data_IF_326897545423
#
_entry.id   IF_326897545423
#
_cell.length_a   1.000
_cell.length_b   1.000
_cell.length_c   1.000
_cell.angle_alpha   90.00
_cell.angle_beta   90.00
_cell.angle_gamma   90.00
#
_symmetry.space_group_name_H-M   'P 1'
#
loop_
_entity.id
_entity.type
_entity.pdbx_description
1 polymer ?
#
# COMPACT_ATOMS: atom_id res chain seq x y z
N UNK A 1 22.65 -16.15 7.62
CA UNK A 1 22.08 -14.53 8.15
C UNK A 1 21.52 -15.48 9.09
N UNK A 2 22.50 -15.31 10.73
CA UNK A 2 21.66 -16.05 11.75
C UNK A 2 22.56 -15.19 12.94
N UNK A 3 21.04 -14.38 13.65
CA UNK A 3 21.77 -13.06 14.44
C UNK A 3 20.40 -12.77 15.25
N UNK A 4 19.87 -12.46 16.24
CA UNK A 4 19.28 -11.95 16.62
C UNK A 4 19.05 -10.47 16.06
N UNK A 5 18.21 -10.10 15.78
CA UNK A 5 17.80 -8.93 15.14
C UNK A 5 18.29 -7.66 15.77
N UNK A 6 19.28 -7.54 16.57
CA UNK A 6 20.47 -6.71 17.02
C UNK A 6 21.31 -6.50 16.01
N UNK A 7 21.49 -5.22 15.54
CA UNK A 7 22.59 -4.41 14.81
C UNK A 7 23.94 -3.82 15.55
N UNK A 8 24.93 -4.88 15.54
CA UNK A 8 25.85 -4.44 16.67
C UNK A 8 26.11 -3.15 15.44
N UNK A 9 26.86 -2.92 14.43
CA UNK A 9 27.08 -1.68 13.84
C UNK A 9 26.51 -0.51 14.42
N UNK A 10 25.16 -0.37 14.92
CA UNK A 10 24.54 0.81 15.28
C UNK A 10 25.44 1.08 16.86
N UNK A 11 25.30 2.52 17.39
CA UNK A 11 25.16 3.11 18.98
C UNK A 11 24.05 2.63 19.58
N UNK A 12 24.45 2.50 21.05
CA UNK A 12 23.62 1.45 21.89
C UNK A 12 22.81 3.49 22.09
N UNK A 13 21.78 3.65 22.51
CA UNK A 13 21.26 4.65 22.89
C UNK A 13 20.95 4.04 24.30
N UNK A 14 21.53 4.92 25.37
CA UNK A 14 21.60 4.74 26.84
C UNK A 14 20.57 6.06 27.15
N UNK A 15 19.81 5.90 28.05
CA UNK A 15 18.88 7.14 28.63
C UNK A 15 19.12 7.14 30.01
N UNK A 16 19.42 8.15 30.63
CA UNK A 16 19.49 8.51 32.27
C UNK A 16 17.99 8.35 32.82
N UNK A 17 17.88 7.14 32.99
CA UNK A 17 16.31 6.65 33.78
C UNK A 17 16.57 5.83 34.94
N UNK A 18 15.24 5.53 35.55
CA UNK A 18 15.53 4.97 36.51
C UNK A 18 15.94 3.79 37.28
N UNK A 19 16.51 3.01 38.15
CA UNK A 19 17.35 2.16 38.60
C UNK A 19 16.00 1.04 38.87
N UNK A 20 16.15 0.10 38.08
CA UNK A 20 15.06 -1.30 38.09
C UNK A 20 15.80 -1.92 39.59
N UNK A 21 15.12 -2.35 40.51
CA UNK A 21 15.30 -2.65 41.67
C UNK A 21 14.17 -4.43 41.26
N UNK A 22 14.80 -5.31 41.73
CA UNK A 22 13.85 -6.78 41.39
C UNK A 22 14.42 -6.90 43.19
N UNK A 23 13.13 -7.04 43.51
CA UNK A 23 13.33 -7.67 45.05
C UNK A 23 12.54 -9.22 45.25
N UNK A 24 13.41 -10.11 45.78
CA UNK A 24 13.81 -11.63 45.90
C UNK A 24 12.69 -12.48 44.61
N UNK A 25 13.73 -11.73 43.58
CA UNK A 25 13.40 -12.53 42.05
C UNK A 25 13.84 -13.98 42.32
N UNK A 26 12.43 -14.91 41.97
CA UNK A 26 12.70 -16.32 41.98
C UNK A 26 13.61 -17.27 41.60
N UNK A 27 13.50 -16.65 39.88
CA UNK A 27 14.42 -17.34 38.93
C UNK A 27 15.16 -16.76 38.34
N UNK A 28 16.46 -17.15 37.79
CA UNK A 28 17.69 -16.55 37.26
C UNK A 28 17.27 -16.09 35.81
N UNK A 29 15.96 -17.01 35.72
CA UNK A 29 15.79 -16.67 33.70
C UNK A 29 15.04 -15.45 33.74
N UNK A 30 14.22 -15.33 34.79
CA UNK A 30 13.32 -13.40 34.99
C UNK A 30 14.65 -12.57 35.21
N UNK A 31 15.67 -12.66 36.03
CA UNK A 31 16.84 -11.63 36.06
C UNK A 31 17.35 -11.17 35.04
N UNK A 32 17.43 -12.70 33.97
CA UNK A 32 18.00 -12.25 32.60
C UNK A 32 17.17 -11.54 31.50
N UNK A 33 16.14 -12.06 31.76
CA UNK A 33 14.78 -11.33 30.85
C UNK A 33 14.55 -10.33 31.03
N UNK A 34 14.64 -9.38 32.29
CA UNK A 34 14.68 -8.25 32.82
C UNK A 34 15.47 -7.17 32.29
N UNK A 35 17.15 -7.85 32.39
CA UNK A 35 18.28 -7.17 31.90
C UNK A 35 18.00 -7.19 30.68
N UNK A 36 17.86 -8.58 29.79
CA UNK A 36 17.15 -7.94 27.93
C UNK A 36 16.10 -7.10 27.81
N UNK A 37 15.68 -6.78 28.83
CA UNK A 37 14.54 -5.97 28.35
C UNK A 37 15.05 -4.44 28.63
N UNK A 38 15.60 -4.42 30.07
CA UNK A 38 16.34 -3.15 30.30
C UNK A 38 17.16 -2.77 28.92
N UNK A 39 17.37 -3.52 28.14
CA UNK A 39 18.68 -3.12 27.36
C UNK A 39 18.42 -2.79 26.25
N UNK A 40 17.24 -3.39 25.69
CA UNK A 40 16.03 -3.02 24.90
C UNK A 40 15.58 -1.86 24.75
N UNK A 41 15.46 -0.73 25.92
CA UNK A 41 15.35 0.55 26.22
C UNK A 41 15.85 1.22 26.95
N UNK A 42 17.14 0.97 26.84
CA UNK A 42 18.49 1.59 26.83
C UNK A 42 18.91 1.89 28.63
N UNK A 43 17.96 0.93 29.71
CA UNK A 43 17.93 1.12 30.91
C UNK A 43 19.51 0.34 31.07
N UNK A 44 20.23 0.58 32.09
CA UNK A 44 21.48 0.09 32.49
C UNK A 44 21.86 -0.24 34.09
N UNK A 45 20.82 0.60 34.63
CA UNK A 45 21.31 -0.10 36.07
C UNK A 45 20.07 -0.88 37.10
N UNK A 46 20.40 -2.06 37.00
CA UNK A 46 19.91 -3.13 38.39
C UNK A 46 20.84 -3.27 39.50
N UNK A 47 19.36 -3.36 40.07
CA UNK A 47 19.77 -3.68 41.54
C UNK A 47 18.72 -4.98 41.97
N UNK A 48 19.47 -5.98 42.59
CA UNK A 48 19.22 -7.13 43.45
C UNK A 48 18.38 -7.19 44.76
N UNK A 49 17.68 -7.43 45.26
CA UNK A 49 17.73 -7.73 47.10
C UNK A 49 17.38 -9.06 46.88
N UNK A 50 18.10 -9.61 47.82
CA UNK A 50 18.27 -11.26 47.90
C UNK A 50 17.38 -12.35 47.14
N UNK A 51 18.57 -12.11 45.51
CA UNK A 51 18.11 -13.54 44.52
C UNK A 51 17.58 -14.69 45.43
N UNK A 52 16.64 -15.40 45.23
CA UNK A 52 16.60 -16.58 45.98
C UNK A 52 17.93 -17.87 45.56
N UNK A 53 17.83 -17.51 44.44
CA UNK A 53 19.01 -18.90 43.63
C UNK A 53 20.19 -18.15 43.57
N UNK A 54 20.45 -16.99 44.56
CA UNK A 54 21.69 -16.01 44.34
C UNK A 54 22.20 -15.67 43.07
N UNK A 55 23.93 -15.12 43.39
CA UNK A 55 24.12 -14.07 42.76
C UNK A 55 25.23 -14.61 42.45
N UNK A 56 26.02 -14.24 41.57
CA UNK A 56 25.89 -14.46 40.07
C UNK A 56 25.31 -15.52 39.90
N UNK A 57 24.66 -16.01 38.64
CA UNK A 57 23.58 -16.93 37.94
C UNK A 57 23.99 -17.00 36.66
N UNK A 58 23.95 -18.38 36.33
CA UNK A 58 24.09 -18.73 34.70
C UNK A 58 23.25 -18.75 34.13
N UNK A 59 21.95 -19.09 34.33
CA UNK A 59 20.65 -18.94 33.37
C UNK A 59 19.92 -17.34 33.48
N UNK A 60 20.52 -16.64 34.14
CA UNK A 60 20.37 -15.00 34.25
C UNK A 60 21.21 -14.61 33.21
N UNK A 61 22.23 -15.27 32.95
CA UNK A 61 23.35 -14.72 31.68
C UNK A 61 22.92 -15.60 30.01
N UNK A 62 22.90 -16.68 30.35
CA UNK A 62 22.04 -16.97 29.16
C UNK A 62 20.73 -16.06 28.50
N UNK A 63 19.61 -16.20 30.04
CA UNK A 63 18.54 -15.23 29.37
C UNK A 63 18.46 -14.13 29.37
N UNK A 64 19.70 -13.23 29.54
CA UNK A 64 19.79 -11.62 29.00
C UNK A 64 20.66 -11.33 27.30
N UNK A 65 20.87 -12.70 26.35
CA UNK A 65 21.00 -12.68 25.33
C UNK A 65 21.83 -11.64 25.03
N UNK A 66 22.59 -11.27 25.40
CA UNK A 66 23.83 -9.85 24.76
C UNK A 66 23.94 -8.88 25.65
N UNK A 67 22.99 -8.21 26.81
CA UNK A 67 22.32 -7.71 27.89
C UNK A 67 23.63 -8.16 29.07
N UNK A 68 24.70 -8.80 29.07
CA UNK A 68 25.58 -8.95 30.14
C UNK A 68 26.23 -7.51 30.37
N UNK A 69 26.53 -6.43 30.11
CA UNK A 69 26.72 -5.53 30.80
C UNK A 69 26.23 -4.60 31.55
N UNK A 70 24.51 -5.10 31.75
CA UNK A 70 23.97 -4.71 32.69
C UNK A 70 24.22 -5.57 33.91
N UNK A 71 23.98 -7.07 33.68
CA UNK A 71 24.60 -7.86 34.44
C UNK A 71 25.46 -8.00 35.38
N UNK A 72 26.96 -7.42 34.34
CA UNK A 72 28.11 -7.28 35.00
C UNK A 72 28.51 -5.97 36.06
N UNK A 73 27.25 -5.48 36.22
CA UNK A 73 26.87 -4.14 37.10
C UNK A 73 26.25 -4.23 38.28
N UNK A 74 25.16 -5.27 38.43
CA UNK A 74 24.29 -5.60 39.22
C UNK A 74 25.24 -5.25 40.92
N UNK A 75 24.11 -4.51 41.83
CA UNK A 75 24.72 -4.31 42.81
C UNK A 75 23.48 -5.07 43.30
N UNK A 76 24.59 -5.80 44.50
CA UNK A 76 23.27 -6.83 45.29
C UNK A 76 23.33 -6.37 46.66
N UNK A 77 22.16 -6.46 47.32
CA UNK A 77 21.67 -5.66 49.01
C UNK A 77 20.78 -6.65 49.45
N UNK A 78 20.77 -6.89 51.08
CA UNK A 78 20.18 -7.64 52.05
C UNK A 78 19.13 -7.32 51.95
N UNK A 79 18.48 -5.90 52.07
CA UNK A 79 17.03 -5.32 52.56
C UNK A 79 16.54 -4.29 51.41
N UNK A 80 15.73 -4.37 50.96
CA UNK A 80 14.87 -3.52 50.14
C UNK A 80 15.31 -2.00 50.59
N UNK A 81 15.26 -1.60 51.98
CA UNK A 81 15.77 -0.25 52.49
C UNK A 81 17.02 0.15 51.84
N UNK A 82 17.99 -0.65 51.99
CA UNK A 82 19.39 -0.21 51.72
C UNK A 82 19.46 -0.39 49.86
N UNK A 83 18.73 -0.92 49.24
CA UNK A 83 18.45 -1.02 47.97
C UNK A 83 18.17 0.56 47.37
N UNK A 84 17.17 0.99 48.26
CA UNK A 84 16.69 2.41 48.28
C UNK A 84 16.82 3.35 48.72
N UNK A 85 18.08 2.89 49.20
CA UNK A 85 18.55 4.73 50.39
C UNK A 85 19.14 6.06 49.71
N UNK A 86 19.27 5.92 48.79
CA UNK A 86 19.92 6.74 48.21
C UNK A 86 18.34 7.53 46.79
N UNK A 87 17.24 6.54 46.60
CA UNK A 87 16.16 7.04 45.57
C UNK A 87 15.41 8.16 46.21
N UNK A 88 15.14 9.15 45.92
CA UNK A 88 14.06 10.09 46.06
C UNK A 88 13.18 10.22 45.62
N UNK A 89 13.15 9.81 44.70
CA UNK A 89 11.44 8.96 44.02
C UNK A 89 11.64 7.30 43.66
N UNK A 90 10.40 6.94 44.10
CA UNK A 90 10.46 6.06 43.97
C UNK A 90 8.95 4.81 43.78
N UNK A 91 8.98 4.07 43.09
CA UNK A 91 7.96 3.26 42.63
C UNK A 91 7.79 2.41 42.72
N UNK A 92 6.56 1.08 43.47
CA UNK A 92 5.89 0.22 43.38
C UNK A 92 5.11 -0.30 42.55
N UNK A 93 5.72 -1.43 41.84
CA UNK A 93 4.53 -2.38 40.82
C UNK A 93 4.07 -3.13 41.46
N UNK A 94 2.40 -3.34 41.68
CA UNK A 94 1.54 -3.58 41.92
C UNK A 94 0.18 -4.06 41.30
N UNK A 95 -0.59 -5.17 41.31
CA UNK A 95 -1.57 -5.31 40.55
C UNK A 95 -2.74 -5.35 41.46
N UNK A 96 -2.21 -5.85 42.71
CA UNK A 96 -3.31 -5.67 43.85
C UNK A 96 -3.53 -4.31 44.27
N UNK A 97 -4.74 -3.84 44.70
CA UNK A 97 -5.25 -2.71 45.38
C UNK A 97 -4.59 -2.52 46.43
N UNK A 98 -4.13 -1.77 47.50
CA UNK A 98 -3.79 -2.44 48.37
C UNK A 98 -4.40 -0.79 49.31
N UNK A 99 -4.80 -1.15 50.60
CA UNK A 99 -5.34 -0.15 51.32
C UNK A 99 -4.60 1.07 51.88
N UNK A 100 -3.50 1.38 51.39
CA UNK A 100 -2.63 2.36 51.76
C UNK A 100 -3.10 3.74 50.71
N UNK A 101 -3.02 4.59 51.27
CA UNK A 101 -3.24 6.06 50.52
C UNK A 101 -1.62 6.70 50.09
N UNK A 102 -2.02 5.89 48.80
CA UNK A 102 -0.72 6.61 47.99
C UNK A 102 -1.11 6.66 46.64
N UNK A 103 -1.06 7.76 45.86
CA UNK A 103 -0.96 8.22 44.80
C UNK A 103 -0.92 6.67 43.81
N UNK A 104 -1.73 6.72 42.95
CA UNK A 104 -1.73 5.08 41.61
C UNK A 104 -1.33 5.76 40.49
N UNK A 105 -0.27 5.14 39.92
CA UNK A 105 -0.28 5.97 38.30
C UNK A 105 -0.12 4.64 37.21
N UNK A 106 -0.50 5.46 35.82
CA UNK A 106 -0.05 4.10 35.36
C UNK A 106 1.41 4.37 34.64
N UNK A 107 1.85 3.58 33.64
CA UNK A 107 3.39 3.25 33.70
C UNK A 107 3.61 4.54 32.71
N UNK A 108 2.71 5.25 32.05
CA UNK A 108 3.48 6.60 31.02
C UNK A 108 3.56 7.33 31.89
N UNK A 109 2.88 7.79 32.94
CA UNK A 109 3.28 8.49 33.52
C UNK A 109 4.10 8.85 34.90
N UNK A 110 4.24 7.40 35.45
CA UNK A 110 5.63 7.01 36.27
C UNK A 110 6.90 7.19 35.57
N UNK A 111 7.00 6.65 33.93
CA UNK A 111 8.06 7.26 33.08
C UNK A 111 8.23 8.45 33.37
N UNK A 112 7.45 9.45 32.88
CA UNK A 112 7.72 10.89 32.65
C UNK A 112 8.35 11.46 33.78
N UNK A 113 7.56 11.19 35.09
CA UNK A 113 7.46 11.61 36.33
C UNK A 113 9.08 11.07 36.96
N UNK A 114 9.70 9.96 36.50
CA UNK A 114 10.75 9.17 36.78
C UNK A 114 11.46 10.07 35.68
N UNK A 115 11.63 10.48 34.14
CA UNK A 115 12.99 10.82 33.30
C UNK A 115 13.18 11.96 34.01
N UNK A 116 11.88 12.81 34.21
CA UNK A 116 11.90 14.23 34.24
C UNK A 116 12.51 14.28 35.97
N UNK A 117 12.70 13.03 36.87
CA UNK A 117 13.36 13.41 37.91
C UNK A 117 14.50 13.41 38.03
N UNK A 118 15.15 12.64 36.94
CA UNK A 118 16.36 11.78 36.77
C UNK A 118 17.38 12.82 36.13
N UNK A 119 16.77 14.06 35.29
CA UNK A 119 16.89 14.88 34.59
C UNK A 119 17.46 15.90 35.98
N UNK A 120 16.87 16.00 36.95
CA UNK A 120 17.28 16.88 37.70
C UNK A 120 19.09 16.55 38.53
N UNK A 121 19.31 15.06 38.44
CA UNK A 121 20.34 14.78 38.90
C UNK A 121 20.01 13.89 40.48
N UNK A 122 18.95 13.91 40.46
CA UNK A 122 18.58 13.15 41.65
C UNK A 122 18.03 11.45 41.02
N UNK A 123 18.23 10.37 42.01
CA UNK A 123 18.07 8.99 41.91
C UNK A 123 16.56 8.89 42.24
N UNK A 124 15.88 8.29 40.72
CA UNK A 124 14.69 7.37 41.08
C UNK A 124 14.50 6.32 40.95
N UNK A 125 13.82 5.46 41.27
CA UNK A 125 13.79 3.91 41.32
C UNK A 125 12.56 3.30 41.09
N UNK A 126 12.80 2.10 40.05
CA UNK A 126 11.48 1.41 40.03
C UNK A 126 11.68 -0.01 40.88
N UNK A 127 10.16 -0.44 42.06
CA UNK A 127 10.30 -1.74 42.17
C UNK A 127 9.62 -2.82 41.84
N UNK A 128 9.84 -4.21 41.97
CA UNK A 128 9.31 -5.07 41.46
C UNK A 128 9.19 -6.36 42.37
N UNK A 129 7.97 -6.76 42.38
CA UNK A 129 8.46 -7.89 43.28
C UNK A 129 8.59 -9.33 43.31
N UNK A 130 8.09 -10.41 44.06
CA UNK A 130 8.48 -11.42 43.64
C UNK A 130 7.54 -12.23 42.88
N UNK A 131 7.56 -12.83 42.02
CA UNK A 131 6.68 -13.57 40.39
C UNK A 131 4.61 -13.86 40.91
N UNK A 132 5.25 -14.16 41.96
CA UNK A 132 4.07 -15.37 43.32
C UNK A 132 3.46 -13.97 43.93
N UNK A 133 3.80 -13.51 44.79
CA UNK A 133 3.64 -12.73 45.83
C UNK A 133 4.04 -10.88 45.38
N UNK A 134 3.95 -10.97 44.53
CA UNK A 134 4.74 -9.58 44.47
C UNK A 134 5.75 -8.57 45.46
N UNK A 135 5.00 -7.20 45.71
CA UNK A 135 5.74 -6.78 46.95
C UNK A 135 5.06 -6.44 47.97
N UNK A 136 5.54 -6.99 49.25
CA UNK A 136 4.89 -7.31 50.70
C UNK A 136 4.05 -5.87 51.00
N UNK A 137 3.40 -5.69 51.69
CA UNK A 137 3.15 -4.36 52.21
C UNK A 137 3.77 -3.18 52.86
N UNK A 138 4.98 -3.94 53.66
CA UNK A 138 5.93 -2.90 54.19
C UNK A 138 6.75 -2.62 52.75
N UNK A 139 7.21 -3.12 52.30
CA UNK A 139 8.34 -2.89 50.52
C UNK A 139 7.09 -1.82 49.98
N UNK A 140 6.30 -2.15 49.38
CA UNK A 140 5.19 -0.84 48.88
C UNK A 140 5.66 0.38 50.17
N UNK A 141 5.51 -0.20 51.34
CA UNK A 141 5.00 1.42 51.99
C UNK A 141 6.51 2.25 52.49
N UNK A 142 7.34 1.94 51.70
CA UNK A 142 8.70 2.79 50.91
C UNK A 142 8.54 3.83 50.05
N UNK A 143 7.45 3.21 48.76
CA UNK A 143 7.41 4.03 47.92
C UNK A 143 6.80 5.14 47.87
N UNK A 144 7.22 6.35 46.95
CA UNK A 144 6.47 7.46 46.50
C UNK A 144 4.98 7.23 45.93
N UNK A 145 4.59 6.28 45.10
CA UNK A 145 3.84 6.11 44.39
C UNK A 145 3.81 4.27 44.40
N UNK A 146 2.44 4.40 43.51
CA UNK A 146 2.03 2.60 43.39
C UNK A 146 1.93 2.83 41.84
N UNK A 147 2.60 1.73 40.49
CA UNK A 147 2.24 1.60 39.22
C UNK A 147 1.79 0.33 39.64
N UNK A 148 0.49 1.11 38.93
CA UNK A 148 -0.58 -0.39 38.00
C UNK A 148 -0.95 -0.33 36.50
N UNK A 149 -0.62 -1.57 36.03
CA UNK A 149 -0.90 -1.97 34.69
C UNK A 149 -2.45 -2.04 34.13
N UNK A 150 -2.90 -1.11 33.13
CA UNK A 150 -4.20 -1.38 32.36
C UNK A 150 -4.22 -2.85 32.01
N UNK A 151 -4.06 -3.48 32.96
CA UNK A 151 -4.28 -5.25 31.89
C UNK A 151 -5.92 -5.69 32.66
N UNK A 152 -6.18 -6.94 31.33
CA UNK A 152 -7.20 -7.75 32.34
C UNK A 152 -7.82 -7.54 33.43
N UNK A 153 -8.54 -7.42 34.50
CA UNK A 153 -8.93 -7.89 35.91
C UNK A 153 -8.87 -9.32 36.03
N UNK A 154 -9.36 -9.86 34.85
CA UNK A 154 -9.75 -11.10 35.59
C UNK A 154 -7.98 -11.96 35.13
N UNK A 155 -7.11 -11.62 35.01
CA UNK A 155 -5.59 -11.99 34.61
C UNK A 155 -4.85 -10.89 34.58
N UNK A 156 -4.63 -10.16 36.01
CA UNK A 156 -3.69 -9.41 36.36
C UNK A 156 -2.62 -9.49 36.65
N UNK A 157 -1.66 -10.68 36.73
CA UNK A 157 -0.50 -10.84 36.72
C UNK A 157 0.13 -10.86 36.32
N UNK A 158 1.37 -9.82 35.59
CA UNK A 158 2.52 -9.73 34.82
C UNK A 158 3.14 -11.02 34.58
N UNK A 159 4.26 -11.07 34.21
CA UNK A 159 4.98 -11.82 34.66
C UNK A 159 6.49 -10.44 34.83
N UNK A 160 7.51 -10.93 35.59
CA UNK A 160 8.03 -9.90 35.78
C UNK A 160 9.21 -9.18 35.62
N UNK A 161 9.77 -10.21 33.87
CA UNK A 161 10.25 -9.46 32.86
C UNK A 161 9.34 -8.58 32.08
N UNK A 162 8.37 -8.65 31.89
CA UNK A 162 7.47 -8.27 31.02
C UNK A 162 6.77 -7.18 31.72
N UNK A 163 6.86 -6.57 32.92
CA UNK A 163 6.12 -5.55 33.75
C UNK A 163 7.36 -4.71 33.70
N UNK A 164 8.86 -4.90 33.53
CA UNK A 164 10.00 -4.32 33.30
C UNK A 164 9.97 -3.77 31.96
N UNK A 165 9.95 -4.65 30.71
CA UNK A 165 9.55 -4.18 29.90
C UNK A 165 8.72 -3.44 29.31
N UNK A 166 7.48 -2.79 30.17
CA UNK A 166 6.71 -2.25 29.86
C UNK A 166 6.63 -0.93 30.56
N UNK A 167 7.37 -0.76 31.58
CA UNK A 167 8.32 0.35 32.55
C UNK A 167 9.42 0.86 31.30
N UNK A 168 10.41 -0.39 30.71
CA UNK A 168 11.43 0.12 30.05
C UNK A 168 11.35 0.96 28.56
N UNK A 169 10.12 0.79 27.86
CA UNK A 169 9.32 1.17 27.02
C UNK A 169 8.60 2.40 27.38
N UNK A 170 7.72 2.57 28.16
CA UNK A 170 7.52 3.55 28.70
C UNK A 170 8.43 5.02 29.10
N UNK A 171 9.13 4.72 29.46
CA UNK A 171 11.10 5.25 29.93
C UNK A 171 11.40 5.60 28.78
N UNK A 172 11.56 4.79 27.65
CA UNK A 172 12.47 4.89 26.40
C UNK A 172 11.76 5.75 25.30
N UNK A 173 10.51 6.05 25.08
CA UNK A 173 9.62 6.47 24.40
C UNK A 173 9.18 7.63 25.17
N UNK A 174 9.89 8.01 26.29
CA UNK A 174 9.51 9.37 27.26
C UNK A 174 10.76 10.19 26.50
N UNK A 175 12.00 9.22 26.67
CA UNK A 175 13.52 9.55 26.98
C UNK A 175 13.66 10.47 25.04
N UNK A 176 13.48 9.53 24.61
CA UNK A 176 13.23 9.84 23.41
C UNK A 176 12.58 10.58 22.17
N UNK A 177 10.94 11.09 23.33
CA UNK A 177 10.24 11.93 22.23
C UNK A 177 9.47 10.98 21.40
N UNK A 178 9.39 9.58 21.55
CA UNK A 178 8.92 8.75 20.52
C UNK A 178 8.93 8.25 18.99
N UNK A 179 10.76 8.81 19.02
CA UNK A 179 11.56 8.70 17.70
C UNK A 179 11.73 7.34 17.22
N UNK A 180 10.56 6.65 15.97
CA UNK A 180 11.10 5.50 15.32
C UNK A 180 12.85 6.04 14.64
N UNK A 181 13.12 4.61 14.88
CA UNK A 181 14.58 4.01 14.30
C UNK A 181 14.62 4.51 12.95
N UNK A 182 13.50 4.42 12.10
CA UNK A 182 13.38 4.99 10.83
C UNK A 182 12.28 5.24 10.52
N UNK A 183 12.53 6.22 9.69
CA UNK A 183 11.33 7.14 9.00
C UNK A 183 10.86 6.77 7.41
N UNK A 184 10.23 7.17 6.76
CA UNK A 184 9.63 7.14 5.30
C UNK A 184 10.90 7.97 4.90
N UNK A 185 11.86 7.89 4.05
CA UNK A 185 13.21 8.75 3.54
C UNK A 185 12.25 10.01 3.02
N UNK A 186 12.18 11.30 3.45
CA UNK A 186 11.98 12.57 2.43
C UNK A 186 12.85 12.64 1.61
N UNK A 187 12.52 12.26 -0.02
CA UNK A 187 12.90 12.60 -0.82
C UNK A 187 12.64 14.31 -1.78
N UNK A 188 11.71 14.66 -1.33
CA UNK A 188 11.23 16.38 -1.69
C UNK A 188 9.83 16.43 -1.09
N UNK A 189 10.02 17.60 -0.71
CA UNK A 189 9.30 18.85 -0.11
C UNK A 189 7.95 18.51 -0.41
N UNK A 190 6.81 18.24 0.12
CA UNK A 190 5.49 18.83 0.05
C UNK A 190 4.89 19.93 -1.16
N UNK A 191 4.15 19.33 -1.84
CA UNK A 191 3.90 20.06 -3.46
C UNK A 191 3.05 21.45 -2.25
N UNK A 192 3.34 22.27 -3.04
CA UNK A 192 2.09 23.55 -2.74
C UNK A 192 1.12 23.36 -2.89
N UNK A 193 0.43 23.85 -2.67
CA UNK A 193 -1.47 24.12 -3.12
C UNK A 193 -1.68 24.84 -4.61
N UNK A 194 -0.47 25.80 -5.15
CA UNK A 194 -0.69 25.88 -6.32
C UNK A 194 -0.18 25.07 -7.31
N UNK A 195 0.75 24.74 -7.13
CA UNK A 195 1.18 22.95 -7.67
C UNK A 195 -0.03 22.17 -7.64
N UNK A 196 -0.35 21.82 -7.03
CA UNK A 196 -1.66 20.96 -6.62
C UNK A 196 -2.60 21.71 -7.83
N UNK A 197 -3.38 22.17 -7.66
CA UNK A 197 -4.22 23.17 -8.47
C UNK A 197 -3.67 23.72 -9.53
N UNK A 198 -2.51 23.97 -10.64
CA UNK A 198 -1.78 23.71 -11.41
C UNK A 198 -1.90 22.12 -12.21
N UNK A 199 -1.50 21.10 -11.07
CA UNK A 199 -2.50 20.05 -12.13
C UNK A 199 -3.35 19.73 -12.60
N UNK A 200 -4.52 19.90 -11.38
CA UNK A 200 -5.68 19.23 -11.32
C UNK A 200 -6.55 20.39 -12.28
N UNK A 201 -6.21 21.59 -13.04
CA UNK A 201 -6.24 22.36 -14.17
C UNK A 201 -6.07 21.57 -15.24
N UNK A 202 -4.80 21.14 -15.01
CA UNK A 202 -4.49 20.40 -16.11
C UNK A 202 -5.14 19.00 -16.57
N UNK A 203 -5.12 18.27 -15.56
CA UNK A 203 -6.23 16.85 -15.22
C UNK A 203 -7.94 17.03 -16.17
N UNK A 204 -8.48 18.38 -15.74
CA UNK A 204 -9.25 18.56 -16.13
C UNK A 204 -9.77 19.15 -17.58
N UNK A 205 -8.73 19.02 -17.54
CA UNK A 205 -8.78 19.85 -19.17
C UNK A 205 -8.11 18.73 -19.90
N UNK A 206 -7.18 17.81 -19.42
CA UNK A 206 -7.70 16.59 -20.29
C UNK A 206 -8.24 15.51 -20.07
N UNK A 207 -9.36 15.75 -19.08
CA UNK A 207 -10.21 14.64 -19.03
C UNK A 207 -11.42 15.42 -19.96
N UNK A 208 -11.66 16.77 -19.97
CA UNK A 208 -12.62 17.35 -20.45
C UNK A 208 -12.97 16.83 -22.05
N UNK A 209 -11.66 16.83 -22.79
CA UNK A 209 -11.01 16.63 -24.22
C UNK A 209 -11.98 14.95 -24.50
N UNK A 210 -11.92 13.98 -23.26
CA UNK A 210 -12.28 12.70 -23.46
C UNK A 210 -13.11 12.40 -23.48
N UNK A 211 -13.96 13.26 -23.13
CA UNK A 211 -15.32 13.50 -22.30
C UNK A 211 -15.88 12.74 -21.65
N UNK A 212 -14.61 12.61 -20.34
CA UNK A 212 -14.51 11.76 -19.36
C UNK A 212 -16.03 12.18 -18.55
N UNK A 213 -15.88 13.55 -17.76
CA UNK A 213 -16.64 14.16 -16.95
C UNK A 213 -18.28 14.00 -17.68
N UNK A 214 -18.88 12.87 -17.78
CA UNK A 214 -20.21 12.89 -17.92
C UNK A 214 -20.97 11.73 -17.31
N UNK A 215 -22.13 11.60 -16.71
CA UNK A 215 -23.16 13.04 -16.79
C UNK A 215 -22.86 14.41 -16.22
N UNK A 216 -23.78 15.26 -16.83
CA UNK A 216 -23.30 16.79 -16.60
C UNK A 216 -23.32 17.30 -14.81
N UNK A 217 -24.43 16.32 -14.86
CA UNK A 217 -25.73 16.84 -13.31
C UNK A 217 -24.15 16.04 -12.38
N UNK A 218 -23.37 15.08 -13.01
CA UNK A 218 -22.52 14.36 -11.75
C UNK A 218 -20.86 15.11 -12.00
N UNK A 219 -20.77 16.32 -12.81
CA UNK A 219 -19.48 16.63 -13.03
C UNK A 219 -18.49 17.18 -12.11
N UNK A 220 -19.54 18.09 -11.42
CA UNK A 220 -18.86 18.89 -10.21
C UNK A 220 -18.60 17.94 -8.78
N UNK A 221 -19.48 16.82 -8.88
CA UNK A 221 -19.18 15.56 -7.59
C UNK A 221 -17.72 15.41 -8.14
N UNK A 222 -17.41 14.73 -9.24
CA UNK A 222 -16.66 13.70 -9.90
C UNK A 222 -15.78 15.08 -9.52
N UNK A 223 -15.40 15.98 -10.19
CA UNK A 223 -14.33 16.80 -9.55
C UNK A 223 -13.89 17.08 -8.26
N UNK A 224 -14.76 17.23 -7.48
CA UNK A 224 -14.45 17.52 -5.88
C UNK A 224 -13.63 15.91 -5.12
N UNK A 225 -14.20 14.86 -5.90
CA UNK A 225 -13.86 13.66 -5.63
C UNK A 225 -12.41 13.40 -6.55
N UNK A 226 -11.96 13.48 -7.44
CA UNK A 226 -10.57 13.51 -7.94
C UNK A 226 -9.79 14.69 -7.01
N UNK A 227 -10.16 15.73 -6.78
CA UNK A 227 -9.25 16.20 -6.16
C UNK A 227 -8.89 16.17 -4.52
N UNK A 228 -10.57 15.71 -3.89
CA UNK A 228 -10.03 14.91 -2.81
C UNK A 228 -9.06 13.72 -2.50
N UNK A 229 -9.32 13.05 -3.77
CA UNK A 229 -8.25 11.52 -4.12
C UNK A 229 -6.63 11.85 -3.77
N UNK A 230 -6.27 13.52 -4.47
CA UNK A 230 -4.93 13.21 -4.68
C UNK A 230 -4.41 14.70 -3.62
N UNK A 231 -5.54 15.45 -2.64
CA UNK A 231 -5.03 15.84 -0.95
C UNK A 231 -5.04 15.01 -0.22
N UNK A 232 -5.88 13.92 -0.51
CA UNK A 232 -5.28 12.94 0.58
C UNK A 232 -3.91 12.14 0.75
N UNK A 233 -3.63 12.38 -0.82
CA UNK A 233 -2.31 11.28 -0.84
C UNK A 233 -0.95 12.20 -0.20
N UNK A 234 -1.05 13.60 -0.05
CA UNK A 234 0.19 14.64 0.63
C UNK A 234 1.03 14.55 -0.26
N UNK A 235 0.69 14.60 -1.65
CA UNK A 235 2.08 14.77 -2.28
C UNK A 235 2.89 15.83 -2.60
N UNK A 236 4.10 15.07 -2.47
CA UNK A 236 5.47 16.05 -2.77
C UNK A 236 5.36 16.45 -4.28
N UNK A 237 6.67 17.58 -4.27
CA UNK A 237 7.11 18.22 -5.58
C UNK A 237 7.20 16.98 -6.59
N UNK A 238 8.42 16.23 -6.10
CA UNK A 238 8.27 15.11 -7.06
C UNK A 238 7.08 14.15 -7.19
N UNK A 239 6.28 14.01 -6.70
CA UNK A 239 5.06 13.13 -7.35
C UNK A 239 4.09 13.94 -8.34
N UNK A 240 3.86 15.17 -8.15
CA UNK A 240 3.17 16.27 -8.41
C UNK A 240 3.71 16.51 -10.26
N UNK A 241 5.16 16.22 -10.13
CA UNK A 241 5.93 16.28 -11.81
C UNK A 241 5.94 15.09 -12.37
N UNK A 242 5.64 13.80 -11.32
CA UNK A 242 5.36 12.88 -12.39
C UNK A 242 3.87 12.50 -12.77
N UNK A 243 2.87 12.95 -11.83
CA UNK A 243 1.88 12.66 -12.05
C UNK A 243 1.34 13.72 -13.12
N UNK A 244 1.91 15.22 -13.09
CA UNK A 244 1.80 15.98 -14.60
C UNK A 244 2.09 15.02 -15.59
N UNK A 245 3.73 14.61 -15.58
CA UNK A 245 4.12 13.50 -16.92
C UNK A 245 3.54 12.93 -17.51
N UNK A 246 3.28 11.74 -16.46
CA UNK A 246 2.04 11.11 -16.73
C UNK A 246 0.74 11.13 -17.70
N UNK A 247 0.02 12.37 -16.84
CA UNK A 247 -1.36 12.91 -17.85
C UNK A 247 -0.94 13.31 -18.78
N UNK A 248 0.64 14.39 -18.89
CA UNK A 248 0.84 14.96 -20.65
C UNK A 248 0.74 13.74 -21.49
N UNK A 249 1.96 12.60 -21.12
CA UNK A 249 2.13 11.53 -21.59
C UNK A 249 1.02 10.71 -22.37
N UNK A 250 0.16 10.73 -21.90
CA UNK A 250 -1.31 10.00 -22.60
C UNK A 250 -1.87 10.81 -22.86
N UNK A 251 -2.15 12.05 -22.83
CA UNK A 251 -3.05 13.25 -23.70
C UNK A 251 -2.36 13.69 -24.99
N UNK A 252 -1.37 13.43 -24.68
CA UNK A 252 -0.57 14.10 -25.84
C UNK A 252 -0.08 13.20 -26.63
N UNK A 253 0.43 11.70 -26.28
CA UNK A 253 0.81 10.12 -27.45
C UNK A 253 2.22 10.72 -27.46
N UNK A 254 2.52 9.80 -28.13
CA UNK A 254 4.43 9.65 -28.28
C UNK A 254 4.77 10.55 -29.57
N UNK A 255 5.28 11.63 -28.54
CA UNK A 255 5.87 12.75 -29.69
C UNK A 255 6.86 12.03 -30.16
N UNK A 256 7.03 11.24 -31.39
CA UNK A 256 8.21 10.85 -32.11
C UNK A 256 7.60 10.55 -33.76
N UNK A 257 8.33 9.86 -34.52
CA UNK A 257 7.88 9.95 -35.88
C UNK A 257 6.84 8.75 -35.69
N UNK A 258 5.76 9.24 -36.62
CA UNK A 258 4.77 8.27 -36.36
C UNK A 258 5.05 7.49 -37.60
N UNK A 259 4.55 6.10 -37.04
CA UNK A 259 4.75 4.94 -37.66
C UNK A 259 3.85 3.87 -36.47
N UNK A 260 3.30 3.82 -36.61
CA UNK A 260 2.11 2.72 -35.33
C UNK A 260 1.60 3.53 -34.55
N UNK A 261 0.89 2.60 -34.46
CA UNK A 261 0.08 3.15 -32.60
C UNK A 261 0.96 3.49 -31.61
N UNK A 262 -0.15 3.50 -30.39
CA UNK A 262 0.54 4.27 -28.98
C UNK A 262 0.67 2.56 -28.44
N UNK A 263 0.32 1.37 -28.68
CA UNK A 263 0.82 -0.18 -28.69
C UNK A 263 1.32 -0.36 -29.74
N UNK A 264 2.83 -1.48 -29.55
CA UNK A 264 2.97 -2.41 -30.50
C UNK A 264 1.64 -3.48 -30.85
N UNK A 265 2.42 -4.44 -32.23
CA UNK A 265 0.99 -5.42 -32.31
C UNK A 265 0.40 -6.29 -31.73
N UNK A 266 1.77 -6.94 -30.78
CA UNK A 266 0.92 -7.84 -29.82
C UNK A 266 0.52 -7.33 -28.69
N UNK A 267 0.42 -6.03 -27.90
CA UNK A 267 -0.12 -5.03 -27.05
C UNK A 267 -1.84 -4.75 -27.70
N UNK A 268 -1.72 -4.18 -28.80
CA UNK A 268 -2.98 -3.98 -29.42
C UNK A 268 -4.06 -4.93 -30.14
N UNK A 269 -3.68 -6.19 -30.10
CA UNK A 269 -3.99 -7.57 -29.75
C UNK A 269 -4.78 -8.42 -28.33
N UNK A 270 -3.49 -7.87 -27.45
CA UNK A 270 -4.25 -8.23 -26.15
C UNK A 270 -5.06 -6.85 -25.50
N UNK A 271 -5.21 -5.98 -26.13
CA UNK A 271 -5.75 -4.70 -25.90
C UNK A 271 -7.46 -5.19 -25.91
N UNK A 272 -7.60 -5.67 -27.15
CA UNK A 272 -8.63 -6.38 -28.04
C UNK A 272 -9.78 -7.50 -27.10
N UNK A 273 -8.58 -8.28 -26.80
CA UNK A 273 -9.14 -9.74 -25.81
C UNK A 273 -9.58 -8.92 -24.86
N UNK A 274 -8.79 -7.84 -24.11
CA UNK A 274 -9.40 -7.53 -22.65
C UNK A 274 -10.75 -6.74 -22.74
N UNK A 275 -11.25 -6.34 -24.02
CA UNK A 275 -11.91 -5.33 -24.65
C UNK A 275 -13.20 -5.91 -24.34
N UNK A 276 -12.55 -7.48 -25.31
CA UNK A 276 -14.23 -8.20 -25.95
C UNK A 276 -14.62 -9.34 -24.44
N UNK A 277 -13.60 -9.53 -22.99
CA UNK A 277 -14.15 -9.97 -22.27
C UNK A 277 -14.36 -9.18 -21.37
N UNK A 278 -14.67 -7.92 -21.00
CA UNK A 278 -15.48 -6.92 -20.40
C UNK A 278 -16.58 -5.96 -20.91
N UNK A 279 -16.78 -6.43 -22.52
CA UNK A 279 -17.54 -5.92 -23.51
C UNK A 279 -18.84 -6.37 -22.54
N UNK A 280 -19.59 -7.15 -21.59
CA UNK A 280 -20.62 -7.90 -21.22
C UNK A 280 -21.19 -7.23 -20.19
N UNK A 281 -20.82 -5.89 -19.73
CA UNK A 281 -21.35 -5.05 -18.67
C UNK A 281 -22.04 -3.59 -19.01
N UNK A 282 -22.40 -3.57 -20.69
CA UNK A 282 -22.81 -1.55 -20.49
C UNK A 282 -23.94 -1.88 -20.69
N UNK A 283 -24.77 -1.15 -20.32
CA UNK A 283 -26.28 -1.13 -19.94
C UNK A 283 -26.93 -0.84 -21.57
N UNK A 284 -27.65 -0.65 -22.00
CA UNK A 284 -28.02 -0.60 -23.53
C UNK A 284 -28.43 1.50 -23.77
N UNK A 285 -28.29 2.18 -22.36
CA UNK A 285 -28.27 3.94 -22.97
C UNK A 285 -26.95 4.32 -22.89
N UNK A 286 -25.86 3.68 -23.23
CA UNK A 286 -24.50 4.44 -23.05
C UNK A 286 -23.72 4.47 -24.19
N UNK A 287 -24.55 5.40 -25.17
CA UNK A 287 -23.95 5.62 -26.92
C UNK A 287 -22.06 6.34 -26.05
N UNK A 288 -22.09 7.22 -25.51
CA UNK A 288 -20.61 7.70 -25.47
C UNK A 288 -19.02 6.59 -25.30
N UNK A 289 -19.59 5.55 -24.82
CA UNK A 289 -18.49 4.30 -24.25
C UNK A 289 -18.26 3.77 -25.40
N UNK A 290 -18.87 3.80 -26.66
CA UNK A 290 -18.62 2.75 -27.98
C UNK A 290 -18.03 3.91 -28.98
N UNK A 291 -18.34 5.62 -28.76
CA UNK A 291 -17.24 6.60 -29.62
C UNK A 291 -15.89 6.55 -29.23
N UNK A 292 -15.73 6.38 -27.75
CA UNK A 292 -14.53 6.49 -26.81
C UNK A 292 -13.37 5.37 -27.62
N UNK A 293 -14.21 4.25 -27.73
CA UNK A 293 -13.46 2.17 -27.76
C UNK A 293 -13.15 2.85 -29.43
N UNK A 294 -14.23 3.39 -30.45
CA UNK A 294 -13.54 3.84 -31.86
C UNK A 294 -12.74 4.32 -31.74
N UNK A 295 -12.65 5.12 -30.99
CA UNK A 295 -11.31 6.25 -31.02
C UNK A 295 -10.23 5.57 -30.66
N UNK A 296 -9.93 4.81 -29.55
CA UNK A 296 -8.89 3.94 -29.48
C UNK A 296 -8.40 2.64 -30.30
N UNK A 297 -8.74 1.90 -30.84
CA UNK A 297 -8.92 1.48 -32.05
C UNK A 297 -8.07 1.81 -33.07
N UNK A 298 -8.52 3.08 -33.71
CA UNK A 298 -8.10 3.51 -34.61
C UNK A 298 -6.83 4.21 -34.48
N UNK A 299 -6.61 4.35 -33.52
CA UNK A 299 -5.09 4.81 -32.78
C UNK A 299 -4.46 3.68 -32.55
N UNK A 300 -4.81 2.40 -32.22
CA UNK A 300 -3.82 0.91 -32.14
C UNK A 300 -4.33 -0.25 -32.85
N UNK A 301 -3.98 0.36 -34.30
CA UNK A 301 -4.46 -0.70 -35.90
C UNK A 301 -3.74 -1.50 -35.41
N UNK A 302 -3.81 -2.99 -35.58
CA UNK A 302 -3.02 -3.95 -35.85
C UNK A 302 -2.13 -4.57 -37.07
N UNK A 303 -1.00 -5.35 -37.69
CA UNK A 303 -0.82 -4.91 -38.60
C UNK A 303 -1.60 -5.57 -40.27
N UNK A 304 -2.17 -6.40 -39.59
CA UNK A 304 -3.68 -6.79 -40.53
C UNK A 304 -4.50 -5.83 -41.03
N UNK A 305 -4.97 -4.86 -40.15
CA UNK A 305 -5.51 -3.50 -40.03
C UNK A 305 -5.18 -2.70 -40.66
N UNK A 306 -3.62 -2.48 -40.31
CA UNK A 306 -2.94 -1.47 -41.48
C UNK A 306 -2.85 -1.68 -42.22
N UNK A 307 -2.69 -3.19 -43.17
CA UNK A 307 -2.09 -3.14 -44.63
C UNK A 307 -3.51 -3.48 -44.89
N UNK A 308 -4.90 -4.12 -44.85
CA UNK A 308 -6.17 -3.82 -45.21
C UNK A 308 -6.05 -2.35 -45.11
N UNK A 309 -6.40 -1.94 -44.13
CA UNK A 309 -6.81 -0.68 -44.31
C UNK A 309 -5.87 0.51 -45.77
N UNK A 310 -4.81 0.27 -45.70
CA UNK A 310 -3.77 0.99 -46.83
C UNK A 310 -4.43 0.65 -48.24
N UNK A 311 -4.82 -0.79 -48.19
CA UNK A 311 -4.92 -1.05 -49.46
C UNK A 311 -6.59 -0.93 -50.12
N UNK A 312 -7.54 -0.41 -48.84
CA UNK A 312 -9.05 -0.33 -48.87
C UNK A 312 -8.61 1.34 -49.60
N UNK A 313 -8.09 1.98 -49.21
CA UNK A 313 -8.12 3.42 -49.52
C UNK A 313 -7.44 3.82 -51.01
N UNK A 314 -6.11 2.77 -50.88
CA UNK A 314 -5.35 2.82 -52.54
C UNK A 314 -6.01 2.14 -53.61
N UNK A 315 -6.84 1.20 -53.37
CA UNK A 315 -7.07 0.40 -54.73
C UNK A 315 -8.31 1.02 -55.29
N UNK A 316 -8.28 1.01 -56.19
CA UNK A 316 -9.21 1.97 -57.26
C UNK A 316 -11.00 0.81 -57.01
N UNK A 317 -10.81 -0.03 -56.72
CA UNK A 317 -12.04 -0.69 -56.32
C UNK A 317 -12.98 -0.54 -55.59
N UNK A 318 -12.12 -0.02 -54.10
CA UNK A 318 -12.55 0.41 -53.19
C UNK A 318 -12.47 1.37 -52.15
N UNK A 319 -11.94 2.81 -53.13
CA UNK A 319 -11.25 3.49 -52.56
C UNK A 319 -12.12 4.46 -52.19
N UNK A 320 -12.21 4.77 -50.98
CA UNK A 320 -13.45 6.14 -50.98
C UNK A 320 -15.03 5.02 -50.04
N UNK A 321 -15.10 3.67 -50.24
CA UNK A 321 -16.19 3.27 -49.80
C UNK A 321 -16.05 2.49 -48.39
N UNK A 322 -14.93 2.49 -47.84
CA UNK A 322 -14.70 1.97 -46.55
C UNK A 322 -14.66 2.84 -45.59
N UNK A 323 -14.97 2.84 -43.85
CA UNK A 323 -14.33 3.54 -43.17
C UNK A 323 -13.72 2.34 -41.75
N UNK A 324 -13.08 2.42 -41.44
CA UNK A 324 -12.16 1.61 -40.27
C UNK A 324 -13.07 2.43 -38.69
N UNK A 325 -13.08 0.82 -38.02
CA UNK A 325 -13.57 0.75 -36.62
C UNK A 325 -14.97 2.21 -36.38
N UNK A 326 -15.81 2.34 -37.44
CA UNK A 326 -16.81 3.43 -37.10
C UNK A 326 -18.43 2.62 -36.81
N UNK A 327 -18.79 2.87 -35.28
CA UNK A 327 -19.80 2.01 -34.99
C UNK A 327 -20.67 2.20 -35.97
N UNK A 328 -21.83 1.06 -35.56
CA UNK A 328 -22.69 0.71 -36.59
C UNK A 328 -23.97 0.39 -35.13
N UNK A 329 -24.43 1.04 -34.46
CA UNK A 329 -25.28 0.73 -33.69
C UNK A 329 -24.81 1.04 -32.23
N UNK A 330 -24.52 -0.45 -31.50
CA UNK A 330 -23.39 -0.73 -30.16
C UNK A 330 -22.31 -1.14 -30.80
N UNK A 331 -22.13 -1.91 -32.03
CA UNK A 331 -21.19 -2.59 -32.26
C UNK A 331 -20.07 -1.87 -33.40
N UNK A 332 -18.64 -2.21 -33.22
CA UNK A 332 -17.72 -1.53 -34.29
C UNK A 332 -16.91 -2.71 -34.87
N UNK A 333 -17.60 -2.68 -36.31
CA UNK A 333 -16.84 -3.61 -37.22
C UNK A 333 -15.21 -3.07 -37.42
N UNK A 334 -14.44 -3.68 -37.55
CA UNK A 334 -13.24 -3.26 -37.71
C UNK A 334 -13.19 -2.77 -39.37
N UNK A 335 -13.81 -2.80 -40.29
CA UNK A 335 -14.23 -2.02 -41.46
C UNK A 335 -15.88 -2.03 -42.07
N UNK A 336 -16.53 -0.93 -42.50
CA UNK A 336 -17.33 -0.96 -42.63
C UNK A 336 -17.79 0.14 -43.89
N UNK A 337 -18.80 -0.39 -44.91
CA UNK A 337 -18.76 0.27 -46.36
C UNK A 337 -20.27 0.50 -45.44
N UNK A 338 -20.80 1.75 -45.24
CA UNK A 338 -22.18 1.76 -45.48
C UNK A 338 -23.26 1.83 -46.55
N UNK A 339 -22.78 2.78 -47.71
CA UNK A 339 -23.48 2.04 -49.33
C UNK A 339 -23.77 0.73 -49.39
N UNK A 340 -22.71 -0.23 -49.37
CA UNK A 340 -22.79 -1.39 -49.97
C UNK A 340 -23.18 -2.20 -48.84
N UNK A 341 -24.14 -1.85 -47.16
CA UNK A 341 -23.94 -1.99 -45.99
C UNK A 341 -23.17 -3.78 -45.87
N UNK A 342 -22.17 -3.39 -46.39
CA UNK A 342 -20.66 -4.48 -45.93
C UNK A 342 -20.22 -3.92 -44.45
N UNK A 343 -19.97 -4.72 -43.97
CA UNK A 343 -18.61 -5.36 -42.86
C UNK A 343 -17.79 -6.22 -42.72
N UNK A 344 -16.75 -5.51 -42.15
CA UNK A 344 -15.41 -6.68 -42.38
C UNK A 344 -14.88 -6.95 -41.54
N UNK A 345 -14.79 -7.98 -40.86
CA UNK A 345 -13.63 -8.68 -39.62
C UNK A 345 -12.94 -9.69 -39.46
N UNK A 346 -11.99 -9.18 -38.82
CA UNK A 346 -10.47 -9.57 -38.55
C UNK A 346 -9.91 -10.81 -38.15
N UNK A 347 -10.47 -11.96 -37.90
CA UNK A 347 -10.24 -12.78 -37.45
C UNK A 347 -8.96 -13.74 -37.37
N UNK A 348 -8.63 -13.63 -35.65
CA UNK A 348 -6.99 -14.22 -35.66
C UNK A 348 -7.26 -15.73 -35.33
N UNK A 349 -6.42 -16.63 -35.46
CA UNK A 349 -5.98 -17.86 -35.23
C UNK A 349 -6.34 -18.51 -34.01
N UNK A 350 -6.18 -17.77 -33.06
CA UNK A 350 -6.26 -18.29 -31.27
C UNK A 350 -7.19 -17.31 -30.63
N UNK A 351 -8.11 -17.14 -31.12
CA UNK A 351 -9.02 -16.14 -30.50
C UNK A 351 -9.62 -17.29 -29.68
N UNK A 352 -10.01 -16.85 -28.64
CA UNK A 352 -10.77 -17.37 -27.34
C UNK A 352 -11.94 -17.55 -27.89
N UNK A 353 -13.03 -19.21 -27.34
CA UNK A 353 -14.32 -18.72 -26.93
C UNK A 353 -15.12 -18.01 -27.03
N UNK A 354 -14.59 -16.97 -25.85
CA UNK A 354 -15.95 -16.06 -25.86
C UNK A 354 -15.62 -15.12 -26.87
N UNK A 355 -14.05 -14.60 -27.77
CA UNK A 355 -13.82 -14.03 -28.92
C UNK A 355 -14.94 -14.48 -29.85
N UNK A 356 -15.21 -15.10 -30.01
CA UNK A 356 -15.84 -16.58 -31.40
C UNK A 356 -17.08 -16.21 -30.66
N UNK A 357 -18.08 -16.30 -29.78
CA UNK A 357 -19.00 -16.00 -29.70
C UNK A 357 -19.55 -14.99 -29.32
N UNK A 358 -18.65 -13.79 -29.28
CA UNK A 358 -19.47 -12.68 -29.29
C UNK A 358 -19.17 -11.89 -30.69
N UNK A 359 -18.15 -12.06 -31.40
CA UNK A 359 -18.24 -12.55 -32.92
C UNK A 359 -19.39 -12.56 -33.28
N UNK A 360 -19.71 -13.73 -33.34
CA UNK A 360 -21.02 -14.45 -33.62
C UNK A 360 -22.25 -13.49 -33.23
N UNK A 361 -22.60 -13.32 -32.44
CA UNK A 361 -23.43 -12.24 -31.51
C UNK A 361 -23.84 -10.97 -32.51
N UNK A 362 -22.88 -10.55 -32.77
CA UNK A 362 -21.98 -9.18 -33.21
C UNK A 362 -22.80 -8.88 -34.96
N UNK A 363 -22.32 -10.63 -35.76
CA UNK A 363 -22.55 -11.06 -37.20
C UNK A 363 -23.89 -10.89 -37.41
N UNK A 364 -24.44 -11.55 -36.16
CA UNK A 364 -25.98 -12.11 -36.29
C UNK A 364 -26.76 -10.53 -35.91
N UNK A 365 -26.53 -9.55 -35.10
CA UNK A 365 -27.14 -8.48 -34.71
C UNK A 365 -26.92 -7.28 -36.56
N UNK A 366 -25.50 -7.33 -36.78
CA UNK A 366 -25.61 -6.57 -38.28
C UNK A 366 -26.64 -7.14 -39.42
N UNK A 367 -26.47 -8.65 -39.21
CA UNK A 367 -27.48 -9.50 -40.40
C UNK A 367 -29.20 -8.85 -40.37
N UNK A 368 -29.63 -9.20 -39.25
CA UNK A 368 -30.52 -8.48 -39.07
C UNK A 368 -30.61 -7.31 -39.15
N UNK A 369 -29.96 -6.26 -39.63
CA UNK A 369 -29.90 -4.98 -40.21
C UNK A 369 -29.56 -4.81 -41.49
N UNK A 370 -29.41 -6.09 -42.44
CA UNK A 370 -29.42 -5.87 -43.39
C UNK A 370 -27.83 -5.82 -43.63
N UNK A 371 -26.35 -6.45 -42.78
CA UNK A 371 -25.11 -5.65 -43.08
C UNK A 371 -24.69 -7.33 -43.63
N UNK A 372 -24.00 -7.41 -45.38
CA UNK A 372 -22.99 -8.40 -45.23
C UNK A 372 -21.98 -8.50 -44.63
N UNK A 373 -21.57 -9.25 -43.86
CA UNK A 373 -20.42 -9.45 -42.66
C UNK A 373 -19.58 -10.35 -43.67
N UNK A 374 -18.40 -10.07 -43.97
CA UNK A 374 -17.23 -10.32 -45.07
C UNK A 374 -15.99 -10.95 -43.70
N UNK A 375 -16.20 -12.01 -43.33
CA UNK A 375 -15.14 -12.46 -42.25
C UNK A 375 -13.44 -12.73 -42.98
N UNK A 376 -12.34 -11.89 -42.93
CA UNK A 376 -11.30 -12.26 -43.38
C UNK A 376 -10.16 -12.64 -42.19
N UNK A 377 -9.35 -14.01 -42.56
CA UNK A 377 -8.39 -13.90 -41.33
C UNK A 377 -7.13 -13.60 -41.63
N UNK A 378 -6.48 -12.79 -40.48
CA UNK A 378 -5.09 -12.22 -40.08
C UNK A 378 -4.24 -12.41 -40.50
N UNK A 379 -4.32 -13.61 -41.22
CA UNK A 379 -2.74 -14.91 -41.70
C UNK A 379 -3.10 -14.47 -43.08
N UNK A 380 -4.39 -14.26 -43.37
CA UNK A 380 -4.44 -14.16 -45.16
C UNK A 380 -4.24 -13.15 -45.58
N UNK A 381 -4.60 -11.79 -44.47
CA UNK A 381 -3.99 -10.37 -44.94
C UNK A 381 -3.18 -10.26 -45.12
N UNK A 382 -2.35 -10.36 -43.92
CA UNK A 382 -0.47 -10.35 -43.99
C UNK A 382 0.24 -11.31 -44.91
N UNK A 383 -0.04 -12.67 -45.57
CA UNK A 383 0.34 -13.43 -46.37
C UNK A 383 -0.16 -13.20 -47.85
N UNK A 384 -0.71 -13.10 -48.36
CA UNK A 384 -1.43 -12.82 -49.68
C UNK A 384 -2.96 -11.61 -49.80
N UNK A 385 -2.38 -10.56 -49.45
CA UNK A 385 -3.40 -9.17 -49.66
C UNK A 385 -4.66 -9.29 -51.04
N UNK A 386 -3.28 -9.66 -52.06
CA UNK A 386 -4.53 -9.64 -53.74
C UNK A 386 -5.44 -10.52 -53.71
N UNK A 387 -6.04 -11.45 -53.13
CA UNK A 387 -6.48 -12.68 -52.74
C UNK A 387 -7.41 -12.39 -52.10
N UNK A 388 -7.19 -11.37 -50.94
CA UNK A 388 -8.15 -10.89 -49.87
C UNK A 388 -9.48 -10.22 -50.53
N UNK A 389 -8.59 -9.15 -51.39
CA UNK A 389 -9.13 -8.25 -52.00
C UNK A 389 -9.71 -8.51 -53.56
N UNK A 390 -9.19 -9.23 -54.15
CA UNK A 390 -10.07 -10.47 -55.16
C UNK A 390 -11.70 -10.95 -54.54
N UNK A 391 -11.17 -12.03 -53.45
CA UNK A 391 -12.52 -12.40 -52.45
C UNK A 391 -13.48 -11.27 -51.91
N UNK A 392 -12.98 -10.13 -51.24
CA UNK A 392 -14.22 -8.57 -51.02
C UNK A 392 -15.26 -8.42 -52.21
N UNK A 393 -13.57 -8.13 -53.27
CA UNK A 393 -14.86 -7.69 -54.89
C UNK A 393 -15.85 -8.44 -55.25
N UNK A 394 -15.62 -9.82 -55.11
CA UNK A 394 -16.60 -11.10 -55.50
C UNK A 394 -17.61 -10.92 -54.37
N UNK A 395 -16.90 -10.50 -53.04
CA UNK A 395 -18.45 -10.29 -52.26
C UNK A 395 -19.52 -9.56 -52.12
N UNK A 396 -18.56 -8.48 -52.59
CA UNK A 396 -19.79 -7.27 -52.99
C UNK A 396 -20.37 -7.19 -53.93
N UNK A 397 -19.59 -7.51 -55.31
CA UNK A 397 -20.57 -7.92 -56.53
C UNK A 397 -21.65 -8.39 -56.31
N UNK A 398 -22.06 -9.85 -55.77
CA UNK A 398 -23.50 -10.46 -55.09
C UNK A 398 -24.08 -9.85 -53.89
N UNK A 399 -23.72 -8.71 -53.66
CA UNK A 399 -24.55 -8.09 -53.18
C UNK A 399 -25.40 -6.65 -53.32
N UNK A 400 -25.56 -6.65 -55.01
CA UNK A 400 -26.18 -5.76 -55.58
C UNK A 400 -27.88 -6.34 -55.17
N UNK A 401 -28.75 -5.33 -55.05
CA UNK A 401 -29.93 -5.94 -54.79
C UNK A 401 -30.56 -5.62 -56.24
N UNK A 402 -30.93 -6.70 -57.14
CA UNK A 402 -31.65 -6.03 -58.21
C UNK A 402 -32.77 -5.37 -58.44
N UNK A 403 -32.94 -4.48 -59.24
CA UNK A 403 -34.21 -3.93 -59.18
C UNK A 403 -35.37 -5.11 -60.02
N UNK A 404 -36.93 -4.59 -58.50
CA UNK A 404 -37.58 -4.97 -58.86
C UNK A 404 -38.72 -3.93 -57.68
#
# INVERSE_FOLDING_TARGET
MSGSGTDQSKAMIEIAGPVVVLVEPQLGENIGMAARAMGNFGLTRLRLVKPRDGWPNVQARRAASGADHILDKVELFDTVEEAVADCTLLFATTARAHDQAKPVVAPEAAAREAIAHVATGATAGIMFGRERYGLLNEEVALANRIITFPVNPGFASLNLAQAVLLCGYECFKHATASALPYAMPERSEPASQHQMQAFFDNLVRELDKVEFLRPVEKRETMLVNLRNIFSRMDPTKQDMHTLHGVVMAIAEGRKGPAKGGVLDGEQATRLRALLAEHGQGASPHESGTVRGLARLLRRNPTDAERLLWEALRTDRRFAGQFKRQTPVGRHIPDFVSFPQRTAIELVNADETEMIVTDRAARTAWLQERGYTVVAMSTSEVTGDLDAVLARLETALAGSMPGEA
#
